data_IF_277453532584
#
_entry.id   IF_277453532584
#
_cell.length_a   1.000
_cell.length_b   1.000
_cell.length_c   1.000
_cell.angle_alpha   90.00
_cell.angle_beta   90.00
_cell.angle_gamma   90.00
#
_symmetry.space_group_name_H-M   'P 1'
#
loop_
_entity.id
_entity.type
_entity.pdbx_description
1 polymer ?
#
# COMPACT_ATOMS: atom_id res chain seq x y z
N UNK A 1 -44.73 45.15 40.42
CA UNK A 1 -44.06 44.60 41.06
C UNK A 1 -43.23 43.17 40.14
N UNK A 2 -41.58 43.08 39.64
CA UNK A 2 -40.45 42.95 40.43
C UNK A 2 -41.10 42.02 41.41
N UNK A 3 -40.39 40.68 40.49
CA UNK A 3 -39.11 39.40 41.08
C UNK A 3 -37.99 39.43 40.03
N UNK A 4 -37.27 40.14 40.44
CA UNK A 4 -35.93 39.64 39.51
C UNK A 4 -35.27 38.40 40.29
N UNK A 5 -34.14 37.58 39.79
CA UNK A 5 -33.53 36.92 40.53
C UNK A 5 -33.96 35.03 39.87
N UNK A 6 -33.26 34.20 39.19
CA UNK A 6 -31.99 34.03 39.65
C UNK A 6 -31.58 33.64 38.33
N UNK A 7 -31.29 33.66 37.13
CA UNK A 7 -30.08 33.55 36.34
C UNK A 7 -29.12 33.41 36.35
N UNK A 8 -28.82 31.98 37.35
CA UNK A 8 -27.04 31.69 37.44
C UNK A 8 -27.81 30.15 37.12
N UNK A 9 -27.42 29.36 36.10
CA UNK A 9 -26.63 27.87 36.11
C UNK A 9 -26.11 27.95 34.34
N UNK A 10 -25.84 28.79 34.47
CA UNK A 10 -24.53 29.09 32.75
C UNK A 10 -23.27 28.98 33.55
N UNK A 11 -22.77 27.89 33.74
CA UNK A 11 -21.09 27.17 34.04
C UNK A 11 -21.26 25.76 34.04
N UNK A 12 -19.62 25.07 33.29
CA UNK A 12 -19.62 23.82 33.73
C UNK A 12 -20.27 23.00 32.51
N UNK A 13 -19.86 22.37 31.82
CA UNK A 13 -18.30 22.11 31.46
C UNK A 13 -18.10 22.06 29.83
N UNK A 14 -17.44 23.18 29.48
CA UNK A 14 -16.27 23.16 28.21
C UNK A 14 -14.89 22.00 28.74
N UNK A 15 -15.21 21.25 28.57
CA UNK A 15 -13.95 19.83 28.20
C UNK A 15 -13.54 20.49 26.52
N UNK A 16 -12.59 21.32 26.57
CA UNK A 16 -11.58 21.37 25.90
C UNK A 16 -11.36 19.78 25.21
N UNK A 17 -11.27 19.35 24.22
CA UNK A 17 -10.40 18.56 23.95
C UNK A 17 -9.23 19.84 23.50
N UNK A 18 -8.05 19.86 24.57
CA UNK A 18 -6.82 20.40 24.33
C UNK A 18 -5.84 19.45 23.05
N UNK A 19 -6.02 19.71 22.31
CA UNK A 19 -4.58 18.98 21.26
C UNK A 19 -3.30 19.58 21.81
N UNK A 20 -2.51 18.79 22.51
CA UNK A 20 -1.59 19.22 22.66
C UNK A 20 -0.61 19.14 21.01
N UNK A 21 -0.67 20.61 20.51
CA UNK A 21 0.50 20.61 19.48
C UNK A 21 1.72 20.74 20.18
N UNK A 22 2.35 19.42 19.89
CA UNK A 22 3.75 19.79 19.85
C UNK A 22 4.72 19.10 18.68
N UNK A 23 4.45 20.23 18.01
CA UNK A 23 5.20 20.64 16.94
C UNK A 23 6.44 20.58 17.40
N UNK A 24 7.49 19.12 17.70
CA UNK A 24 8.62 18.88 17.84
C UNK A 24 9.13 18.28 16.67
N UNK A 25 9.99 19.40 15.85
CA UNK A 25 10.71 19.28 14.07
C UNK A 25 11.66 17.69 14.76
N UNK A 26 11.80 16.97 13.83
CA UNK A 26 12.85 16.02 13.83
C UNK A 26 13.87 16.98 13.25
N UNK A 27 15.04 16.79 14.14
CA UNK A 27 16.36 17.66 14.17
C UNK A 27 17.31 16.06 13.44
N UNK A 28 17.13 16.02 12.29
CA UNK A 28 18.61 14.99 12.21
C UNK A 28 19.73 15.82 12.43
N UNK A 29 20.83 15.39 13.19
CA UNK A 29 22.29 15.78 13.17
C UNK A 29 22.88 14.59 12.85
N UNK A 30 22.79 15.31 11.26
CA UNK A 30 24.11 14.70 10.62
C UNK A 30 25.16 14.86 11.16
N UNK A 31 25.75 14.14 12.42
CA UNK A 31 27.28 13.73 13.10
C UNK A 31 28.48 13.26 12.45
N UNK A 32 28.17 14.00 11.16
CA UNK A 32 29.61 13.62 10.26
C UNK A 32 30.81 13.73 10.57
N UNK A 33 30.86 12.42 11.72
CA UNK A 33 32.36 12.18 12.36
C UNK A 33 33.33 11.21 11.53
N UNK A 34 34.41 12.87 10.52
CA UNK A 34 34.96 12.29 9.95
C UNK A 34 36.55 11.27 10.48
N UNK A 35 35.76 10.00 10.83
CA UNK A 35 37.10 9.12 11.04
C UNK A 35 37.91 8.22 9.37
N UNK A 36 38.57 8.77 8.99
CA UNK A 36 39.25 8.08 8.60
C UNK A 36 39.72 6.88 8.55
N UNK A 37 40.00 5.74 8.80
CA UNK A 37 41.09 4.26 8.30
C UNK A 37 40.67 3.38 8.10
N UNK A 38 41.29 2.30 7.18
CA UNK A 38 40.99 1.44 7.03
C UNK A 38 40.34 0.75 6.53
N UNK A 39 40.86 0.48 4.90
CA UNK A 39 41.03 -0.42 3.73
C UNK A 39 40.35 -1.78 4.05
N UNK A 40 39.19 -2.14 4.60
CA UNK A 40 38.71 -3.93 4.50
C UNK A 40 38.16 -3.80 3.13
N UNK A 41 38.50 -4.23 2.31
CA UNK A 41 37.08 -4.84 1.03
C UNK A 41 36.59 -5.52 1.50
N UNK A 42 35.40 -5.04 2.43
CA UNK A 42 34.09 -5.92 2.77
C UNK A 42 33.89 -5.56 1.02
N UNK A 43 33.59 -6.78 0.38
CA UNK A 43 32.85 -6.83 -0.42
C UNK A 43 31.12 -6.05 0.20
N UNK A 44 31.07 -5.03 0.15
CA UNK A 44 29.78 -4.46 0.13
C UNK A 44 28.91 -5.15 -1.08
N UNK A 45 28.19 -6.42 -0.51
CA UNK A 45 27.59 -6.93 -1.87
C UNK A 45 26.51 -5.53 -1.83
N UNK A 46 26.54 -4.67 -3.26
CA UNK A 46 25.58 -4.08 -3.15
C UNK A 46 25.03 -5.04 -3.66
N UNK A 47 23.89 -5.28 -2.84
CA UNK A 47 22.19 -5.89 -3.26
C UNK A 47 21.88 -4.93 -4.42
N UNK A 48 21.90 -5.26 -5.51
CA UNK A 48 21.58 -5.00 -6.16
C UNK A 48 19.99 -4.50 -6.16
N UNK A 49 19.38 -3.62 -6.00
CA UNK A 49 17.92 -3.68 -5.54
C UNK A 49 17.59 -3.28 -6.62
N UNK A 50 16.76 -4.72 -7.60
CA UNK A 50 16.23 -4.27 -8.61
C UNK A 50 15.06 -3.24 -8.52
N UNK A 51 15.42 -2.81 -9.95
CA UNK A 51 14.20 -1.55 -10.01
C UNK A 51 13.34 -2.05 -10.28
N UNK A 52 11.89 -1.76 -9.88
CA UNK A 52 10.81 -2.11 -9.96
C UNK A 52 10.53 -2.16 -11.76
N UNK A 53 10.96 -1.21 -12.53
CA UNK A 53 11.01 -0.97 -14.06
C UNK A 53 11.53 -2.89 -14.43
N UNK A 54 12.79 -2.79 -14.26
CA UNK A 54 13.50 -4.58 -14.80
C UNK A 54 12.86 -5.22 -14.13
N UNK A 55 12.30 -5.39 -12.52
CA UNK A 55 11.49 -6.25 -12.09
C UNK A 55 10.25 -6.78 -12.71
N UNK A 56 9.70 -5.77 -13.89
CA UNK A 56 8.77 -5.47 -14.70
C UNK A 56 9.04 -6.55 -15.93
N UNK A 57 10.18 -6.08 -16.66
CA UNK A 57 10.82 -7.00 -17.91
C UNK A 57 11.36 -8.36 -17.46
N UNK A 58 11.98 -8.33 -16.65
CA UNK A 58 12.20 -9.71 -16.07
C UNK A 58 11.04 -10.79 -15.69
N UNK A 59 10.05 -10.04 -15.32
CA UNK A 59 8.71 -11.09 -15.07
C UNK A 59 8.31 -10.90 -16.46
N UNK A 60 7.88 -9.90 -16.99
CA UNK A 60 7.62 -10.29 -18.44
C UNK A 60 8.23 -11.44 -19.35
N UNK A 61 9.72 -11.34 -19.56
CA UNK A 61 10.65 -12.36 -19.72
C UNK A 61 10.18 -13.61 -19.62
N UNK A 62 10.49 -14.20 -18.01
CA UNK A 62 9.96 -15.42 -17.85
C UNK A 62 8.53 -15.76 -18.21
N UNK A 63 7.82 -14.80 -18.41
CA UNK A 63 6.22 -15.82 -18.87
C UNK A 63 6.22 -15.71 -20.22
N UNK A 64 6.64 -14.94 -21.17
CA UNK A 64 7.25 -15.43 -22.59
C UNK A 64 7.70 -16.58 -22.60
N UNK A 65 9.00 -17.13 -21.83
CA UNK A 65 9.56 -18.25 -22.23
C UNK A 65 8.68 -19.55 -21.52
N UNK A 66 7.47 -19.08 -20.74
CA UNK A 66 6.61 -19.91 -20.39
C UNK A 66 5.36 -20.35 -21.14
N UNK A 67 5.21 -19.32 -22.47
CA UNK A 67 4.37 -19.67 -23.01
C UNK A 67 3.60 -18.45 -22.97
N UNK A 68 2.98 -17.99 -22.68
CA UNK A 68 2.60 -16.42 -22.66
C UNK A 68 2.93 -15.39 -23.44
N UNK A 69 2.03 -14.92 -24.52
CA UNK A 69 2.19 -13.92 -25.35
C UNK A 69 2.30 -12.26 -24.46
N UNK A 70 3.24 -12.43 -24.03
CA UNK A 70 3.49 -10.59 -23.04
C UNK A 70 3.94 -10.16 -23.47
N UNK A 71 3.75 -8.74 -24.16
CA UNK A 71 4.26 -7.73 -24.63
C UNK A 71 5.51 -6.78 -23.38
N UNK A 72 6.36 -6.19 -23.44
CA UNK A 72 7.27 -5.65 -22.58
C UNK A 72 6.61 -3.93 -22.22
N UNK A 73 6.15 -3.91 -20.94
CA UNK A 73 5.61 -3.16 -20.23
C UNK A 73 6.17 -1.56 -20.54
N UNK A 74 5.69 -0.32 -21.38
CA UNK A 74 6.17 0.88 -21.96
C UNK A 74 6.09 1.13 -20.32
N UNK A 75 6.94 2.76 -20.55
CA UNK A 75 7.05 3.56 -19.56
C UNK A 75 5.91 4.19 -18.73
N UNK A 76 4.96 4.14 -19.92
CA UNK A 76 3.14 4.68 -19.15
C UNK A 76 2.36 3.76 -19.28
N UNK A 77 2.66 2.18 -19.45
CA UNK A 77 1.61 1.02 -18.91
C UNK A 77 2.85 -0.01 -17.97
N UNK A 78 2.40 -0.07 -17.01
CA UNK A 78 2.95 -1.18 -15.93
C UNK A 78 2.12 -2.65 -16.30
N UNK A 79 3.38 -3.56 -16.19
CA UNK A 79 3.02 -5.35 -16.65
C UNK A 79 1.33 -5.26 -16.17
N UNK A 80 0.74 -4.79 -15.08
CA UNK A 80 -0.63 -5.41 -14.81
C UNK A 80 -1.49 -5.18 -16.40
N UNK A 81 -1.16 -3.69 -16.80
CA UNK A 81 -2.05 -4.11 -17.68
C UNK A 81 -2.19 -4.77 -18.94
N UNK A 82 -0.67 -5.30 -19.58
CA UNK A 82 -0.51 -5.86 -19.99
C UNK A 82 -0.81 -7.49 -19.72
N UNK A 83 -1.13 -8.21 -18.65
CA UNK A 83 -1.23 -8.98 -18.54
C UNK A 83 -3.02 -9.19 -18.40
N UNK A 84 -3.87 -8.16 -18.01
CA UNK A 84 -5.42 -8.06 -18.23
C UNK A 84 -5.61 -8.90 -18.98
N UNK A 85 -5.51 -8.50 -20.48
CA UNK A 85 -6.18 -8.91 -22.00
C UNK A 85 -6.09 -10.27 -21.46
N UNK A 86 -5.07 -11.15 -20.87
CA UNK A 86 -4.43 -12.33 -21.05
C UNK A 86 -5.82 -13.16 -20.21
N UNK A 87 -5.72 -12.72 -18.90
CA UNK A 87 -6.26 -12.72 -17.65
C UNK A 87 -7.56 -12.98 -18.24
N UNK A 88 -8.33 -11.86 -18.67
CA UNK A 88 -9.93 -12.13 -18.98
C UNK A 88 -10.05 -12.89 -20.14
N UNK A 89 -9.22 -13.50 -21.22
CA UNK A 89 -9.51 -14.25 -22.07
C UNK A 89 -9.52 -15.84 -21.65
N UNK A 90 -8.70 -15.98 -20.31
CA UNK A 90 -8.18 -17.37 -19.95
C UNK A 90 -9.54 -17.94 -18.52
N UNK A 91 -9.92 -19.29 -18.91
CA UNK A 91 -10.69 -19.44 -18.24
C UNK A 91 -10.24 -19.90 -16.62
N UNK A 92 -11.40 -20.63 -15.64
CA UNK A 92 -10.51 -20.68 -14.36
C UNK A 92 -9.26 -21.29 -13.97
N UNK A 93 -8.85 -22.15 -15.08
CA UNK A 93 -7.71 -23.13 -15.10
C UNK A 93 -6.95 -22.34 -15.52
N UNK A 94 -6.67 -21.96 -16.65
CA UNK A 94 -5.95 -21.03 -16.90
C UNK A 94 -5.47 -19.72 -16.42
N UNK A 95 -6.19 -19.25 -15.79
CA UNK A 95 -6.00 -18.27 -14.32
C UNK A 95 -5.39 -18.76 -13.42
N UNK A 96 -5.68 -20.10 -13.04
CA UNK A 96 -4.89 -20.12 -12.14
C UNK A 96 -3.59 -21.01 -12.06
N UNK A 97 -3.29 -21.14 -13.62
CA UNK A 97 -1.99 -21.41 -13.98
C UNK A 97 -0.99 -20.27 -14.65
N UNK A 98 -1.76 -19.43 -14.48
CA UNK A 98 -0.99 -17.84 -14.85
C UNK A 98 -0.50 -17.21 -13.68
N UNK A 99 -1.30 -17.44 -12.47
CA UNK A 99 -0.91 -16.77 -11.27
C UNK A 99 -0.04 -17.69 -10.65
N UNK A 100 0.56 -18.91 -10.87
CA UNK A 100 1.27 -20.04 -10.05
C UNK A 100 2.56 -19.64 -11.30
N UNK A 101 2.50 -19.62 -12.41
CA UNK A 101 3.62 -18.93 -13.42
C UNK A 101 3.97 -17.81 -12.73
N UNK A 102 3.31 -16.56 -12.42
CA UNK A 102 4.05 -15.32 -12.49
C UNK A 102 4.26 -15.80 -10.54
N UNK A 103 4.20 -16.35 -9.97
CA UNK A 103 4.51 -16.69 -8.84
C UNK A 103 6.21 -17.36 -8.89
N UNK A 104 6.35 -18.53 -9.54
CA UNK A 104 7.67 -18.98 -10.02
C UNK A 104 8.39 -17.97 -10.51
N UNK A 105 7.87 -17.27 -11.67
CA UNK A 105 9.03 -16.28 -11.98
C UNK A 105 9.28 -15.41 -11.32
N UNK A 106 8.25 -14.70 -10.09
CA UNK A 106 8.90 -14.03 -9.46
C UNK A 106 10.22 -14.61 -8.08
N UNK A 107 9.38 -15.89 -7.73
CA UNK A 107 10.92 -16.39 -6.97
C UNK A 107 11.96 -16.74 -7.74
N UNK A 108 12.06 -17.22 -9.02
CA UNK A 108 12.75 -17.56 -9.45
C UNK A 108 13.89 -16.21 -10.12
N UNK A 109 13.34 -15.40 -10.02
CA UNK A 109 14.17 -13.79 -10.41
C UNK A 109 14.21 -12.95 -8.93
N UNK A 110 13.92 -13.64 -7.43
CA UNK A 110 13.85 -13.05 -6.42
C UNK A 110 13.14 -11.74 -6.77
N UNK A 111 11.88 -11.55 -7.64
CA UNK A 111 10.87 -10.34 -7.28
C UNK A 111 10.32 -10.53 -6.17
N UNK A 112 10.16 -9.43 -5.23
CA UNK A 112 9.13 -9.70 -4.24
C UNK A 112 7.52 -9.41 -4.74
N UNK A 113 6.99 -10.01 -4.77
CA UNK A 113 5.65 -10.00 -5.07
C UNK A 113 4.80 -9.30 -3.71
N UNK A 114 4.16 -8.85 -3.48
CA UNK A 114 3.81 -7.92 -2.59
C UNK A 114 3.30 -8.59 -1.75
N UNK A 115 3.91 -8.72 -0.21
CA UNK A 115 3.30 -10.38 0.81
C UNK A 115 1.68 -9.88 0.66
N UNK A 116 0.55 -11.11 0.89
CA UNK A 116 -0.25 -11.24 0.79
C UNK A 116 -1.29 -10.84 2.08
N UNK A 117 -0.16 -10.33 3.15
CA UNK A 117 -0.38 -9.74 4.20
C UNK A 117 -1.18 -8.23 4.28
N UNK A 118 -0.99 -7.62 3.36
CA UNK A 118 -1.82 -6.37 2.88
C UNK A 118 -3.55 -7.04 2.44
N UNK A 119 -3.72 -7.81 1.75
CA UNK A 119 -5.05 -8.44 2.01
C UNK A 119 -5.61 -8.51 3.12
N UNK A 120 -6.52 -7.54 3.73
CA UNK A 120 -7.52 -7.73 5.05
C UNK A 120 -8.26 -9.15 4.65
N UNK A 121 -8.65 -9.87 5.60
CA UNK A 121 -9.95 -10.41 6.09
C UNK A 121 -10.55 -10.40 5.08
N UNK A 122 -11.27 -11.12 3.86
CA UNK A 122 -12.48 -10.53 3.10
C UNK A 122 -13.65 -10.69 4.42
N UNK A 123 -13.78 -11.48 5.44
CA UNK A 123 -15.02 -10.94 6.46
C UNK A 123 -15.02 -9.52 7.27
N UNK A 124 -13.88 -9.14 7.34
CA UNK A 124 -13.70 -7.64 8.06
C UNK A 124 -13.75 -7.01 7.11
N UNK A 125 -13.24 -6.83 5.81
CA UNK A 125 -13.69 -5.91 4.48
C UNK A 125 -15.39 -5.69 4.53
N UNK A 126 -15.82 -7.03 4.20
CA UNK A 126 -17.29 -7.17 4.28
C UNK A 126 -18.08 -6.18 5.43
N UNK A 127 -18.12 -6.92 6.36
CA UNK A 127 -18.23 -5.60 7.61
C UNK A 127 -18.12 -4.26 8.15
N UNK A 128 -16.58 -4.05 7.21
CA UNK A 128 -16.83 -2.55 7.09
C UNK A 128 -17.56 -2.15 6.12
N UNK A 129 -17.96 -2.68 4.63
CA UNK A 129 -18.50 -1.98 3.35
C UNK A 129 -20.03 -2.28 4.32
N UNK A 130 -20.85 -3.09 4.72
CA UNK A 130 -21.93 -2.90 5.41
C UNK A 130 -22.17 -2.25 6.45
N UNK A 131 -20.79 -1.49 6.78
CA UNK A 131 -21.54 -0.37 8.03
C UNK A 131 -21.44 1.01 6.93
N UNK A 132 -20.72 1.03 6.12
CA UNK A 132 -20.70 2.04 5.10
C UNK A 132 -21.69 2.44 4.50
N UNK A 133 -22.65 1.09 3.98
CA UNK A 133 -24.10 1.20 3.34
C UNK A 133 -24.93 1.79 4.43
N UNK A 134 -24.68 1.22 5.52
CA UNK A 134 -25.69 1.56 6.49
C UNK A 134 -25.76 3.41 6.90
N UNK A 135 -24.20 4.33 7.33
CA UNK A 135 -24.09 5.57 6.73
C UNK A 135 -24.32 5.91 5.38
N UNK A 136 -24.26 5.46 4.08
CA UNK A 136 -24.98 6.06 2.93
C UNK A 136 -26.51 6.09 3.43
N UNK A 137 -27.06 5.06 3.86
CA UNK A 137 -28.56 5.07 3.89
C UNK A 137 -29.02 6.10 4.29
N UNK A 138 -28.27 6.23 5.60
CA UNK A 138 -29.02 7.53 6.81
C UNK A 138 -28.83 8.83 6.31
N UNK A 139 -27.67 8.91 5.65
CA UNK A 139 -27.53 10.32 4.94
C UNK A 139 -28.69 10.26 3.47
N UNK A 140 -29.23 9.37 2.64
CA UNK A 140 -29.97 9.58 1.90
C UNK A 140 -31.22 10.30 2.48
N UNK A 141 -31.36 9.52 3.77
CA UNK A 141 -32.41 9.40 4.67
C UNK A 141 -32.67 10.95 4.80
N UNK A 142 -31.96 11.33 4.92
CA UNK A 142 -32.13 12.96 5.86
C UNK A 142 -31.50 14.37 5.12
N UNK A 143 -31.40 14.21 3.73
CA UNK A 143 -30.82 14.94 2.75
C UNK A 143 -32.16 15.92 1.83
#
# INVERSE_FOLDING_TARGET
MKSKSLIILMFIISSACSSPDNAQGVVSTQDLSTVATVTTIVEDVVEETLSPEDAELLLASCLRDNGYNVQDPKNDEGLRSVLTPIFIAADEKGRTELFQTIQTCAEDNNIPLGDNADFENPEDVADRLDTELEFAQCLREKG
#
